data_IF_688154059814
#
_entry.id   IF_688154059814
#
_cell.length_a   1.000
_cell.length_b   1.000
_cell.length_c   1.000
_cell.angle_alpha   90.00
_cell.angle_beta   90.00
_cell.angle_gamma   90.00
#
_symmetry.space_group_name_H-M   'P 1'
#
loop_
_entity.id
_entity.type
_entity.pdbx_description
1 polymer ?
#
# COMPACT_ATOMS: atom_id res chain seq x y z
N UNK A 1 -16.44 5.82 13.93
CA UNK A 1 -15.82 5.96 12.76
C UNK A 1 -15.45 5.53 11.97
N UNK A 2 -15.33 4.76 10.98
CA UNK A 2 -14.12 3.83 10.83
C UNK A 2 -13.67 4.73 8.93
N UNK A 3 -12.18 4.44 9.14
CA UNK A 3 -11.69 5.07 8.04
C UNK A 3 -10.80 4.30 6.81
N UNK A 4 -11.79 4.48 5.43
CA UNK A 4 -10.92 3.37 4.60
C UNK A 4 -9.34 4.07 3.90
N UNK A 5 -8.53 3.54 4.02
CA UNK A 5 -7.33 3.63 3.28
C UNK A 5 -7.03 3.33 1.56
N UNK A 6 -7.53 4.17 1.06
CA UNK A 6 -6.93 3.55 -0.40
C UNK A 6 -5.96 4.12 -1.06
N UNK A 7 -4.50 3.66 -0.77
CA UNK A 7 -3.29 4.12 -1.09
C UNK A 7 -2.44 2.72 -1.72
N UNK A 8 -1.42 3.23 -1.92
CA UNK A 8 -0.58 2.07 -2.10
C UNK A 8 0.54 1.84 -1.26
N UNK A 9 0.76 0.06 -1.46
CA UNK A 9 1.68 -0.46 0.31
C UNK A 9 2.72 -0.95 -0.01
N UNK A 10 4.03 -0.80 1.06
CA UNK A 10 5.05 -1.51 0.25
C UNK A 10 5.16 -2.33 1.69
N UNK A 11 5.67 -3.77 0.97
CA UNK A 11 6.59 -4.52 2.59
C UNK A 11 7.75 -4.18 3.12
N UNK A 12 8.25 -3.06 2.29
CA UNK A 12 9.79 -3.10 3.16
C UNK A 12 9.59 -1.25 2.99
N UNK A 13 10.32 -0.61 4.28
CA UNK A 13 9.85 0.96 4.25
C UNK A 13 8.62 1.31 4.62
N UNK A 14 8.33 2.67 4.93
CA UNK A 14 6.86 3.11 5.59
C UNK A 14 6.68 4.64 4.36
N UNK A 15 5.59 3.69 3.25
CA UNK A 15 4.93 4.42 2.74
C UNK A 15 3.14 4.11 2.54
N UNK A 16 2.66 5.20 2.15
CA UNK A 16 1.50 4.78 1.93
C UNK A 16 0.60 4.43 3.20
N UNK A 17 -0.01 3.01 2.76
CA UNK A 17 -0.91 2.35 3.91
C UNK A 17 0.13 1.54 5.18
N UNK A 18 1.36 1.05 4.57
CA UNK A 18 1.98 1.08 5.84
C UNK A 18 2.37 2.10 6.56
N UNK A 19 2.48 2.79 6.31
CA UNK A 19 2.43 4.39 7.21
C UNK A 19 1.36 5.21 7.56
N UNK A 20 0.37 4.71 7.27
CA UNK A 20 -0.85 5.26 7.48
C UNK A 20 -1.72 4.78 8.66
N UNK A 21 -1.53 3.28 8.87
CA UNK A 21 -2.22 2.17 9.14
C UNK A 21 -1.87 2.36 10.71
N UNK A 22 -0.61 2.25 10.96
CA UNK A 22 -0.02 2.20 12.30
C UNK A 22 -0.51 3.40 12.89
N UNK A 23 -0.21 5.14 12.97
CA UNK A 23 -0.62 6.25 13.51
C UNK A 23 -2.29 6.21 13.71
N UNK A 24 -3.09 5.40 12.50
CA UNK A 24 -4.15 5.93 12.80
C UNK A 24 -4.73 4.75 13.60
N UNK A 25 -4.11 3.43 13.72
CA UNK A 25 -4.48 2.99 14.69
C UNK A 25 -4.46 2.73 16.52
N UNK A 26 -2.92 3.89 16.13
CA UNK A 26 -2.24 4.37 17.75
C UNK A 26 -3.17 5.57 18.19
N UNK A 27 -3.74 5.86 17.58
CA UNK A 27 -5.05 7.11 17.85
C UNK A 27 -6.16 6.43 18.02
N UNK A 28 -6.37 5.15 18.10
CA UNK A 28 -7.45 4.26 18.48
C UNK A 28 -8.90 4.50 17.24
N UNK A 29 -8.16 4.95 15.63
CA UNK A 29 -9.39 5.20 14.84
C UNK A 29 -9.47 3.82 13.90
N UNK A 30 -10.61 3.06 13.66
CA UNK A 30 -10.32 1.92 12.81
C UNK A 30 -10.14 2.00 11.47
N UNK A 31 -8.99 1.10 11.05
CA UNK A 31 -8.68 1.50 9.71
C UNK A 31 -8.77 0.12 8.48
N UNK A 32 -9.53 0.58 7.42
CA UNK A 32 -9.90 -0.71 6.43
C UNK A 32 -8.70 -0.29 5.34
N UNK A 33 -7.51 -0.97 5.32
CA UNK A 33 -6.79 -0.68 4.47
C UNK A 33 -7.05 -1.22 3.08
N UNK A 34 -7.28 -0.86 2.20
CA UNK A 34 -7.19 -1.08 0.81
C UNK A 34 -6.46 -0.78 -0.36
N UNK A 35 -4.77 -1.61 -0.27
CA UNK A 35 -3.70 -1.38 -1.33
C UNK A 35 -4.48 -1.42 -2.89
N UNK A 36 -4.26 -0.21 -3.34
CA UNK A 36 -3.99 -0.31 -4.91
C UNK A 36 -2.57 -0.81 -5.40
N UNK A 37 -1.75 -0.65 -4.82
CA UNK A 37 -0.55 -1.61 -5.35
C UNK A 37 0.33 -1.91 -4.43
N UNK A 38 0.79 -3.46 -4.42
CA UNK A 38 1.75 -3.90 -3.50
C UNK A 38 2.52 -4.22 -4.01
N UNK A 39 3.99 -3.38 -3.49
CA UNK A 39 5.53 -3.10 -3.90
C UNK A 39 6.06 -3.90 -3.30
N UNK A 40 7.06 -3.84 -3.11
CA UNK A 40 8.21 -4.53 -2.38
C UNK A 40 9.10 -3.48 -1.58
N UNK A 41 9.82 -2.62 -2.21
CA UNK A 41 9.92 -1.50 -1.76
C UNK A 41 9.28 0.14 -2.15
N UNK A 42 9.90 1.03 -1.26
CA UNK A 42 9.47 2.52 -1.75
C UNK A 42 10.76 3.07 -2.67
N UNK A 43 9.86 3.25 -3.78
CA UNK A 43 10.95 3.52 -5.08
C UNK A 43 11.96 4.70 -5.42
N UNK A 44 13.44 4.24 -4.58
CA UNK A 44 14.43 5.33 -4.47
C UNK A 44 14.86 4.72 -5.80
N UNK A 45 14.65 3.52 -6.32
CA UNK A 45 15.44 3.44 -7.63
C UNK A 45 14.35 2.29 -8.46
N UNK A 46 14.30 2.70 -10.09
CA UNK A 46 13.58 2.05 -10.67
C UNK A 46 14.01 0.84 -10.73
N UNK A 47 13.28 0.02 -9.98
CA UNK A 47 13.53 -1.70 -10.20
C UNK A 47 11.85 -2.72 -10.01
N UNK A 48 11.10 -2.25 -11.09
CA UNK A 48 9.86 -2.60 -11.44
C UNK A 48 9.80 -3.87 -10.73
N UNK A 49 9.08 -4.60 -9.95
CA UNK A 49 8.00 -5.70 -9.48
C UNK A 49 6.72 -4.75 -8.53
N UNK A 50 6.00 -4.90 -8.66
CA UNK A 50 4.57 -4.38 -8.63
C UNK A 50 4.00 -5.85 -8.75
N UNK A 51 3.05 -6.71 -8.03
CA UNK A 51 2.31 -7.96 -8.41
C UNK A 51 1.18 -6.81 -8.60
N UNK A 52 0.30 -6.94 -9.33
CA UNK A 52 -0.93 -6.64 -10.00
C UNK A 52 -2.22 -7.88 -8.65
N UNK A 53 -2.69 -7.07 -7.86
CA UNK A 53 -3.52 -7.82 -7.39
C UNK A 53 -4.82 -8.30 -7.66
N UNK A 54 -5.05 -7.77 -8.92
CA UNK A 54 -6.28 -8.41 -9.71
C UNK A 54 -5.50 -8.87 -11.02
N UNK A 55 -6.03 -10.14 -11.37
CA UNK A 55 -5.64 -10.93 -12.20
C UNK A 55 -6.80 -9.70 -13.58
N UNK A 56 -5.74 -9.64 -14.19
CA UNK A 56 -5.84 -9.82 -15.66
C UNK A 56 -5.70 -8.43 -16.78
N UNK A 57 -4.58 -7.87 -15.59
CA UNK A 57 -3.37 -6.46 -16.74
C UNK A 57 -1.64 -6.49 -16.47
N UNK A 58 -1.45 -7.56 -16.61
CA UNK A 58 -0.14 -8.18 -16.66
C UNK A 58 0.44 -7.46 -18.09
N UNK A 59 0.32 -6.02 -17.67
CA UNK A 59 0.44 -5.41 -19.53
C UNK A 59 0.28 -3.67 -18.73
N UNK A 60 1.88 -3.74 -18.41
CA UNK A 60 2.76 -2.64 -18.90
C UNK A 60 3.56 -2.49 -18.18
N UNK A 61 5.43 -2.94 -18.31
CA UNK A 61 6.74 -2.99 -17.96
C UNK A 61 6.82 -1.25 -18.35
#
# INVERSE_FOLDING_TARGET
MTVIAIQSQVVHGHVGNSAAVFPLQACGIEVAAVPTTLLSNHHTIPRYAAACSTRNSCGIC
#
